data_IF_763240619029
#
_entry.id   IF_763240619029
#
_cell.length_a   1.000
_cell.length_b   1.000
_cell.length_c   1.000
_cell.angle_alpha   90.00
_cell.angle_beta   90.00
_cell.angle_gamma   90.00
#
_symmetry.space_group_name_H-M   'P 1'
#
loop_
_entity.id
_entity.type
_entity.pdbx_description
1 polymer ?
#
# COMPACT_ATOMS: atom_id res chain seq x y z
N UNK A 1 19.43 -9.73 -1.49
CA UNK A 1 19.64 -8.39 -1.10
C UNK A 1 18.49 -8.68 0.01
N UNK A 2 18.83 -8.28 1.35
CA UNK A 2 18.45 -9.38 2.33
C UNK A 2 16.81 -8.35 2.52
N UNK A 3 16.21 -9.17 3.56
CA UNK A 3 14.65 -8.74 3.87
C UNK A 3 14.95 -7.52 4.69
N UNK A 4 16.02 -7.50 5.85
CA UNK A 4 16.68 -6.50 7.18
C UNK A 4 16.58 -5.38 5.82
N UNK A 5 17.16 -5.20 4.73
CA UNK A 5 17.29 -4.12 4.12
C UNK A 5 16.21 -3.69 3.16
N UNK A 6 15.35 -4.39 2.69
CA UNK A 6 14.30 -3.95 1.85
C UNK A 6 13.30 -3.38 3.11
N UNK A 7 13.40 -4.15 3.66
CA UNK A 7 12.38 -3.26 5.53
C UNK A 7 12.48 -2.41 5.38
N UNK A 8 14.18 -2.13 6.08
CA UNK A 8 14.26 -0.89 6.22
C UNK A 8 14.66 0.40 5.66
N UNK A 9 14.80 -0.28 4.05
CA UNK A 9 14.34 1.22 3.08
C UNK A 9 12.84 1.30 3.40
N UNK A 10 12.10 0.51 3.13
CA UNK A 10 10.73 0.42 2.74
C UNK A 10 9.84 1.49 4.22
N UNK A 11 10.65 0.92 5.41
CA UNK A 11 10.27 1.85 6.73
C UNK A 11 10.88 3.60 6.76
N UNK A 12 12.07 3.34 5.93
CA UNK A 12 12.30 5.02 5.70
C UNK A 12 11.81 5.58 4.71
N UNK A 13 11.08 4.93 3.93
CA UNK A 13 10.15 5.33 2.54
C UNK A 13 8.91 5.60 2.94
N UNK A 14 8.56 5.15 4.15
CA UNK A 14 7.26 5.17 4.85
C UNK A 14 7.49 5.85 6.28
N UNK A 15 8.49 6.60 6.49
CA UNK A 15 8.32 7.35 8.09
C UNK A 15 8.19 8.96 7.11
N UNK A 16 7.51 9.44 7.89
CA UNK A 16 7.01 11.24 7.59
C UNK A 16 8.42 11.73 7.35
N UNK A 17 9.34 11.56 8.31
CA UNK A 17 10.96 12.35 8.57
C UNK A 17 11.65 11.93 7.65
N UNK A 18 11.49 10.84 7.04
CA UNK A 18 13.02 10.53 6.27
C UNK A 18 13.20 11.36 5.41
N UNK A 19 12.01 12.10 4.16
CA UNK A 19 12.35 13.09 3.21
C UNK A 19 12.58 14.18 3.59
N UNK A 20 11.91 14.65 4.59
CA UNK A 20 12.33 15.91 5.42
C UNK A 20 13.98 15.98 6.31
N UNK A 21 14.18 15.06 6.76
CA UNK A 21 15.50 14.98 7.04
C UNK A 21 16.81 14.89 6.26
N UNK A 22 16.70 14.62 5.27
CA UNK A 22 17.27 14.10 4.14
C UNK A 22 17.85 15.51 3.30
N UNK A 23 16.35 16.68 3.33
CA UNK A 23 16.27 17.60 2.62
C UNK A 23 17.38 18.47 3.42
N UNK A 24 16.77 18.71 5.29
CA UNK A 24 17.60 19.70 5.97
C UNK A 24 19.09 19.28 5.42
N UNK A 25 19.18 17.70 5.62
CA UNK A 25 20.88 17.63 5.76
C UNK A 25 22.08 18.07 4.54
N UNK A 26 20.77 18.03 3.41
CA UNK A 26 21.54 18.71 1.84
C UNK A 26 21.34 20.08 2.14
N UNK A 27 20.38 20.42 2.79
CA UNK A 27 20.50 22.18 2.95
C UNK A 27 21.20 22.51 4.01
N UNK A 28 21.90 22.12 4.92
CA UNK A 28 23.13 22.52 5.84
C UNK A 28 24.35 21.80 4.57
N UNK A 29 24.56 20.86 3.93
CA UNK A 29 25.94 20.52 3.02
C UNK A 29 25.44 22.00 2.16
N UNK A 30 24.82 22.54 1.62
CA UNK A 30 24.52 23.44 0.29
C UNK A 30 24.72 24.75 1.24
N UNK A 31 24.49 24.94 2.11
CA UNK A 31 25.23 26.35 3.64
C UNK A 31 26.35 26.63 3.43
N UNK A 32 26.90 25.28 3.80
CA UNK A 32 28.05 25.12 4.15
C UNK A 32 29.33 25.59 2.74
N UNK A 33 28.30 24.55 1.96
CA UNK A 33 29.48 24.74 0.14
C UNK A 33 29.07 26.08 -0.48
N UNK A 34 28.18 27.02 -0.19
CA UNK A 34 27.75 28.32 -0.74
C UNK A 34 28.32 29.04 0.21
N UNK A 35 28.94 28.82 1.39
CA UNK A 35 29.82 29.53 2.33
C UNK A 35 31.16 30.10 2.43
N UNK A 36 31.55 28.70 1.69
CA UNK A 36 33.40 28.30 1.27
C UNK A 36 33.50 28.73 -0.01
N UNK A 37 32.53 28.40 -0.88
CA UNK A 37 32.51 29.29 -2.15
C UNK A 37 32.64 31.06 -1.80
N UNK A 38 31.90 31.49 -1.13
CA UNK A 38 31.87 33.11 -1.01
C UNK A 38 33.35 33.44 -0.56
N UNK A 39 34.13 32.29 0.32
CA UNK A 39 35.04 32.99 1.10
C UNK A 39 36.59 32.39 0.00
N UNK A 40 36.21 31.66 -0.90
CA UNK A 40 37.35 31.22 -1.53
C UNK A 40 37.33 32.66 -3.19
N UNK A 41 36.33 32.52 -3.93
CA UNK A 41 36.14 32.98 -4.59
C UNK A 41 36.13 35.09 -4.62
N UNK A 42 35.66 35.26 -3.40
CA UNK A 42 35.25 36.28 -3.19
C UNK A 42 34.09 36.89 -3.90
N UNK A 43 34.16 38.66 -3.89
CA UNK A 43 32.64 38.94 -4.29
C UNK A 43 33.05 40.06 -5.78
N UNK A 44 34.10 40.16 -5.96
CA UNK A 44 34.83 40.56 -7.52
C UNK A 44 33.95 40.83 -8.32
N UNK A 45 33.38 39.32 -9.08
CA UNK A 45 32.23 38.68 -9.84
C UNK A 45 30.66 39.86 -9.76
N UNK A 46 30.55 40.24 -8.86
CA UNK A 46 29.33 40.75 -8.12
C UNK A 46 29.50 42.31 -8.51
N UNK A 47 30.64 43.43 -8.60
CA UNK A 47 30.95 44.28 -9.29
C UNK A 47 29.94 44.54 -10.30
N UNK A 48 29.86 43.69 -11.29
CA UNK A 48 28.59 43.72 -12.61
C UNK A 48 27.66 43.89 -12.64
N UNK A 49 26.75 43.63 -11.64
CA UNK A 49 25.45 42.77 -11.31
C UNK A 49 25.40 44.22 -10.31
N UNK A 50 24.27 44.94 -10.60
CA UNK A 50 24.07 46.33 -9.50
C UNK A 50 23.30 45.76 -8.65
N UNK A 51 22.05 45.29 -9.05
CA UNK A 51 21.31 45.10 -7.84
C UNK A 51 21.69 43.85 -7.17
N UNK A 52 22.40 42.99 -7.06
CA UNK A 52 23.88 41.73 -6.11
C UNK A 52 24.34 42.97 -4.95
N UNK A 53 24.51 43.82 -5.65
CA UNK A 53 25.61 44.93 -4.70
C UNK A 53 24.99 45.29 -3.70
N UNK A 54 23.94 45.72 -3.14
CA UNK A 54 22.90 46.02 -2.10
C UNK A 54 22.55 45.93 -1.20
N UNK A 55 23.41 44.53 -1.08
CA UNK A 55 22.94 43.62 0.43
C UNK A 55 24.00 44.34 1.32
N UNK A 56 23.61 45.36 1.91
CA UNK A 56 24.37 45.54 3.44
C UNK A 56 24.13 44.46 4.46
N UNK A 57 25.54 44.40 5.42
CA UNK A 57 25.13 43.34 6.21
C UNK A 57 23.73 43.03 7.36
N UNK A 58 23.26 44.56 7.31
CA UNK A 58 21.82 44.07 7.66
C UNK A 58 21.08 43.90 7.29
N UNK A 59 21.09 44.50 5.80
CA UNK A 59 19.86 43.96 4.78
C UNK A 59 20.21 42.50 4.79
N UNK A 60 21.19 41.95 4.31
CA UNK A 60 21.54 40.39 4.74
C UNK A 60 20.37 39.99 5.60
N UNK A 61 21.07 40.09 6.76
CA UNK A 61 20.81 39.54 8.01
C UNK A 61 18.97 40.02 8.06
N UNK A 62 18.72 40.90 7.87
CA UNK A 62 17.33 41.30 7.36
C UNK A 62 16.25 40.37 7.04
N UNK A 63 16.85 40.27 5.45
CA UNK A 63 16.15 38.78 4.69
C UNK A 63 16.35 37.54 5.15
N UNK A 64 17.67 37.10 5.31
CA UNK A 64 17.59 35.98 5.83
C UNK A 64 16.68 35.36 7.44
N UNK A 65 16.75 36.41 8.15
CA UNK A 65 16.08 36.29 9.35
C UNK A 65 14.45 36.53 8.97
N UNK A 66 13.91 37.21 7.83
CA UNK A 66 12.55 37.12 7.66
C UNK A 66 12.01 35.58 6.93
N UNK A 67 12.63 35.89 5.95
CA UNK A 67 12.71 34.08 5.18
C UNK A 67 13.11 33.04 6.20
N UNK A 68 13.89 32.73 7.08
CA UNK A 68 13.66 31.85 8.33
C UNK A 68 12.69 31.81 9.34
N UNK A 69 12.41 32.95 9.58
CA UNK A 69 10.93 33.07 10.91
C UNK A 69 9.95 32.69 10.06
N UNK A 70 9.79 32.84 8.76
CA UNK A 70 8.27 32.96 8.19
C UNK A 70 8.21 31.17 8.14
N UNK A 71 9.71 30.68 7.23
CA UNK A 71 9.42 29.52 6.85
C UNK A 71 9.26 28.42 7.96
N UNK A 72 10.24 28.68 9.14
CA UNK A 72 9.38 28.14 10.29
C UNK A 72 7.79 27.96 10.73
N UNK A 73 7.29 29.40 10.89
CA UNK A 73 5.95 29.61 11.17
C UNK A 73 5.43 28.97 9.49
N UNK A 74 5.45 29.14 8.82
CA UNK A 74 4.83 28.02 7.86
C UNK A 74 5.29 26.19 7.56
N UNK A 75 6.31 26.34 7.98
CA UNK A 75 5.88 24.63 8.77
C UNK A 75 5.35 24.01 9.33
N UNK A 76 5.21 24.81 10.82
CA UNK A 76 4.38 24.53 11.66
C UNK A 76 2.78 24.66 11.42
N UNK A 77 2.33 25.50 10.47
CA UNK A 77 0.56 25.34 10.21
C UNK A 77 0.44 24.49 9.17
N UNK A 78 1.39 23.78 8.49
CA UNK A 78 1.63 23.04 7.16
C UNK A 78 1.27 21.48 7.93
N UNK A 79 2.39 21.35 8.77
CA UNK A 79 2.11 20.38 9.64
C UNK A 79 0.63 19.96 10.55
N UNK A 80 0.10 21.45 11.10
CA UNK A 80 -1.32 21.34 11.89
C UNK A 80 -1.96 21.25 11.10
N UNK A 81 -2.36 21.71 9.69
CA UNK A 81 -2.78 21.70 8.60
C UNK A 81 -3.17 19.77 7.78
N UNK A 82 -2.09 18.87 7.86
CA UNK A 82 -1.88 17.98 7.48
C UNK A 82 -1.93 16.85 8.94
N UNK A 83 -2.02 17.29 10.09
CA UNK A 83 -2.83 16.53 11.47
C UNK A 83 -3.94 16.34 11.28
N UNK A 84 -4.84 18.23 11.13
CA UNK A 84 -6.53 18.06 10.96
C UNK A 84 -6.67 17.12 9.93
N UNK A 85 -6.05 17.21 8.68
CA UNK A 85 -7.15 16.47 8.09
C UNK A 85 -6.86 15.10 7.92
N UNK A 86 -5.93 14.60 8.62
CA UNK A 86 -5.43 13.15 8.51
C UNK A 86 -6.70 12.67 9.71
N UNK A 87 -7.08 13.40 10.96
CA UNK A 87 -7.65 13.28 12.22
C UNK A 87 -9.53 13.48 11.62
N UNK A 88 -9.68 13.89 10.84
CA UNK A 88 -11.17 14.69 9.52
C UNK A 88 -10.84 13.06 8.90
N UNK A 89 -9.82 12.32 7.98
CA UNK A 89 -10.16 11.68 7.31
C UNK A 89 -10.07 9.98 8.02
N UNK A 90 -9.44 9.95 9.43
CA UNK A 90 -9.35 8.61 9.97
C UNK A 90 -11.21 8.54 10.91
N UNK A 91 -11.72 9.72 11.19
CA UNK A 91 -12.55 9.98 11.57
C UNK A 91 -13.89 9.47 10.49
N UNK A 92 -13.82 10.00 9.22
CA UNK A 92 -14.83 9.48 8.46
C UNK A 92 -14.51 8.29 8.14
N UNK A 93 -13.38 8.15 7.22
CA UNK A 93 -13.29 6.57 6.88
C UNK A 93 -12.24 5.34 7.41
N UNK A 94 -11.93 5.59 8.43
CA UNK A 94 -11.25 4.64 9.07
C UNK A 94 -10.00 4.98 9.50
N UNK A 95 -9.56 4.38 10.63
CA UNK A 95 -8.17 4.32 10.91
C UNK A 95 -6.87 3.77 10.42
N UNK A 96 -6.95 3.11 9.31
CA UNK A 96 -6.22 2.21 8.42
C UNK A 96 -5.51 3.38 7.53
N UNK A 97 -6.34 4.56 7.21
CA UNK A 97 -5.92 5.61 6.17
C UNK A 97 -4.98 6.68 6.74
N UNK A 98 -4.95 6.57 7.85
CA UNK A 98 -3.57 7.36 8.55
C UNK A 98 -3.01 7.03 8.10
N UNK A 99 -1.89 5.84 7.80
CA UNK A 99 -0.92 5.21 7.43
C UNK A 99 -0.70 5.58 5.90
N UNK A 100 -1.68 6.12 5.26
CA UNK A 100 -1.48 5.95 3.60
C UNK A 100 -1.05 7.54 3.59
N UNK A 101 -1.91 8.66 4.54
CA UNK A 101 -2.02 10.00 4.35
C UNK A 101 -0.30 10.51 4.77
N UNK A 102 -0.01 9.70 6.21
CA UNK A 102 1.61 10.03 6.39
C UNK A 102 2.72 9.65 5.17
N UNK A 103 2.35 8.67 4.44
CA UNK A 103 3.35 8.01 3.16
C UNK A 103 3.14 9.10 2.28
N UNK A 104 1.98 10.22 2.46
CA UNK A 104 2.31 11.15 1.11
C UNK A 104 3.16 11.77 1.03
N UNK A 105 4.48 11.64 -1.15
CA UNK A 105 5.73 12.19 -0.93
C UNK A 105 5.38 13.77 -1.19
N UNK A 106 3.96 14.47 -1.22
CA UNK A 106 3.97 15.54 -1.36
C UNK A 106 4.28 16.46 -0.16
N UNK A 107 3.22 15.64 0.78
CA UNK A 107 3.72 16.08 2.52
C UNK A 107 4.69 16.34 3.13
N UNK A 108 5.66 15.15 2.55
CA UNK A 108 6.99 15.15 3.04
C UNK A 108 7.87 15.87 2.42
N UNK A 109 7.77 16.14 0.82
CA UNK A 109 9.02 17.18 0.43
C UNK A 109 8.29 18.84 0.73
N UNK A 110 7.24 19.11 0.74
CA UNK A 110 6.69 20.79 1.49
C UNK A 110 7.52 20.69 2.56
N UNK A 111 6.63 19.94 4.12
CA UNK A 111 7.47 19.99 5.30
C UNK A 111 9.37 19.85 5.24
N UNK A 112 9.97 19.07 4.32
CA UNK A 112 11.34 18.88 3.92
C UNK A 112 11.57 20.95 3.56
N UNK A 113 11.10 20.89 2.32
CA UNK A 113 11.63 22.82 1.85
C UNK A 113 11.43 23.67 2.53
N UNK A 114 10.45 23.51 3.99
CA UNK A 114 10.19 24.26 4.77
C UNK A 114 11.16 24.41 5.96
N UNK A 115 11.35 23.32 6.43
CA UNK A 115 12.86 23.02 7.00
C UNK A 115 13.96 23.29 7.03
N UNK A 116 14.21 22.72 5.48
CA UNK A 116 15.65 22.86 4.49
C UNK A 116 15.71 24.33 4.66
N UNK A 117 14.96 25.33 3.84
CA UNK A 117 14.68 26.55 3.71
C UNK A 117 15.62 27.57 5.00
N UNK A 118 14.57 27.53 6.19
CA UNK A 118 14.78 27.66 7.60
C UNK A 118 16.25 27.09 7.95
N UNK A 119 16.67 26.33 7.78
CA UNK A 119 17.20 25.45 8.31
C UNK A 119 19.38 26.03 7.80
N UNK A 120 18.82 26.35 6.31
CA UNK A 120 20.19 26.88 5.16
C UNK A 120 20.12 28.46 5.77
N UNK A 121 18.94 28.88 5.83
CA UNK A 121 18.58 30.61 6.36
C UNK A 121 19.38 30.92 7.44
N UNK A 122 19.30 29.99 8.59
CA UNK A 122 20.06 30.13 9.91
C UNK A 122 21.42 30.21 9.62
N UNK A 123 21.88 28.94 9.19
CA UNK A 123 23.48 28.83 8.56
C UNK A 123 24.39 30.10 8.12
N UNK A 124 23.54 30.62 7.27
CA UNK A 124 24.20 31.52 6.64
C UNK A 124 23.81 32.76 7.37
N UNK A 125 22.67 33.16 8.24
CA UNK A 125 22.91 34.07 8.66
C UNK A 125 24.18 34.02 10.12
N UNK A 126 24.35 33.10 10.30
CA UNK A 126 25.64 32.82 11.40
C UNK A 126 26.56 33.43 11.13
N UNK A 127 26.77 33.53 9.77
CA UNK A 127 28.26 33.55 9.07
C UNK A 127 28.41 35.33 8.76
N UNK A 128 26.84 36.02 8.31
CA UNK A 128 26.67 37.35 7.94
C UNK A 128 27.69 38.36 9.66
N UNK A 129 28.82 38.89 8.97
CA UNK A 129 29.34 39.53 9.99
C UNK A 129 29.26 41.16 9.81
N UNK A 130 29.24 42.31 10.22
CA UNK A 130 29.40 43.67 10.61
C UNK A 130 30.55 43.90 10.88
N UNK A 131 30.99 45.46 10.37
CA UNK A 131 32.46 46.05 10.55
C UNK A 131 32.71 45.79 11.70
N UNK A 132 31.51 46.59 12.41
CA UNK A 132 31.92 46.81 14.02
C UNK A 132 32.04 45.08 14.88
N UNK A 133 31.82 44.30 14.38
CA UNK A 133 32.12 43.11 14.98
C UNK A 133 33.34 42.32 14.74
N UNK A 134 33.90 42.69 13.44
CA UNK A 134 34.91 41.64 13.01
C UNK A 134 36.31 43.17 12.58
N UNK A 135 36.67 43.26 13.48
CA UNK A 135 38.32 44.10 13.28
C UNK A 135 37.79 45.48 12.04
N UNK A 136 36.87 45.75 11.50
CA UNK A 136 36.28 46.50 10.29
C UNK A 136 36.67 46.06 8.82
N UNK A 137 36.31 44.78 8.84
CA UNK A 137 35.73 43.86 7.77
C UNK A 137 34.62 43.16 8.20
N UNK A 138 33.36 43.65 7.25
CA UNK A 138 32.51 43.09 6.57
C UNK A 138 32.51 42.24 5.78
N UNK A 139 31.89 41.33 6.19
CA UNK A 139 31.60 39.70 5.79
C UNK A 139 29.83 39.39 5.26
N UNK A 140 29.56 39.70 3.99
CA UNK A 140 28.75 39.07 3.67
C UNK A 140 28.20 37.94 2.29
N UNK A 141 28.08 36.62 2.87
CA UNK A 141 28.41 35.65 1.59
C UNK A 141 26.87 35.89 0.96
N UNK A 142 27.58 36.53 0.05
CA UNK A 142 26.49 36.53 -1.14
C UNK A 142 25.72 35.99 -2.62
N UNK A 143 26.62 35.03 -2.67
CA UNK A 143 26.46 33.16 -3.32
C UNK A 143 25.28 32.82 -2.57
N UNK A 144 25.35 32.79 -1.19
CA UNK A 144 24.53 32.01 -0.07
C UNK A 144 23.20 32.60 0.00
N UNK A 145 23.42 33.67 -0.31
CA UNK A 145 22.14 35.05 -0.11
C UNK A 145 21.13 34.74 -1.28
N UNK A 146 21.80 34.71 -2.12
CA UNK A 146 21.00 34.54 -3.53
C UNK A 146 20.11 33.35 -3.83
N UNK A 147 21.24 32.33 -3.03
CA UNK A 147 20.51 31.12 -3.12
C UNK A 147 19.19 30.82 -2.00
N UNK A 148 19.60 31.47 -0.72
CA UNK A 148 18.46 31.72 0.07
C UNK A 148 17.52 32.22 -0.39
N UNK A 149 17.27 33.35 -1.34
CA UNK A 149 16.23 33.74 -2.14
C UNK A 149 15.42 33.41 -2.72
N UNK A 150 16.28 32.74 -3.67
CA UNK A 150 15.90 31.33 -4.98
C UNK A 150 15.03 30.39 -4.10
N UNK A 151 15.69 29.42 -2.68
CA UNK A 151 14.73 29.22 -1.86
C UNK A 151 13.56 29.22 -1.23
N UNK A 152 13.34 30.70 -0.75
CA UNK A 152 12.37 30.99 -0.45
C UNK A 152 11.28 31.37 -1.56
N UNK A 153 11.75 31.90 -3.03
CA UNK A 153 10.73 31.65 -4.38
C UNK A 153 10.23 30.04 -4.50
N UNK A 154 11.04 29.05 -4.15
CA UNK A 154 10.71 28.14 -4.71
C UNK A 154 9.51 27.66 -3.05
N UNK A 155 10.17 28.05 -2.07
CA UNK A 155 9.03 27.44 -1.15
C UNK A 155 7.74 28.28 -1.37
N UNK A 156 7.69 29.29 -1.68
CA UNK A 156 6.29 29.71 -2.34
C UNK A 156 5.33 28.94 -2.89
N UNK A 157 6.05 28.70 -4.09
CA UNK A 157 5.78 27.42 -5.25
C UNK A 157 5.22 26.16 -4.65
N UNK A 158 5.79 25.59 -3.62
CA UNK A 158 5.57 24.34 -2.92
C UNK A 158 4.28 25.05 -2.17
N UNK A 159 4.15 25.74 -1.58
CA UNK A 159 2.99 26.51 -0.74
C UNK A 159 2.13 26.33 -1.53
N UNK A 160 1.36 27.10 -2.68
CA UNK A 160 1.09 26.89 -3.52
C UNK A 160 0.19 25.36 -3.82
N UNK A 161 1.06 24.72 -4.42
CA UNK A 161 1.00 23.37 -5.04
C UNK A 161 0.88 22.57 -3.11
N UNK A 162 0.97 22.48 -2.13
CA UNK A 162 0.18 22.02 -1.33
C UNK A 162 -1.16 22.47 -0.82
N UNK A 163 -1.53 24.19 -1.06
CA UNK A 163 -2.87 24.78 -0.30
C UNK A 163 -3.66 23.14 -1.52
N UNK A 164 -3.36 23.30 -2.46
CA UNK A 164 -4.19 22.38 -3.64
C UNK A 164 -4.01 20.96 -3.36
N UNK A 165 -2.62 20.11 -2.98
CA UNK A 165 -2.78 18.72 -3.21
C UNK A 165 -3.18 18.55 -1.94
N UNK A 166 -3.16 19.17 -0.31
CA UNK A 166 -3.86 18.40 0.63
C UNK A 166 -5.65 18.08 0.87
N UNK A 167 -6.62 19.45 0.23
CA UNK A 167 -7.49 19.29 -0.39
C UNK A 167 -8.03 17.65 -1.38
N UNK A 168 -7.31 17.87 -2.38
CA UNK A 168 -7.35 16.92 -3.53
C UNK A 168 -7.22 15.72 -3.20
N UNK A 169 -6.06 15.81 -2.21
CA UNK A 169 -6.10 14.07 -1.75
C UNK A 169 -6.91 13.25 -0.52
N UNK A 170 -7.77 14.33 -0.17
CA UNK A 170 -8.75 14.42 1.08
C UNK A 170 -10.09 13.81 0.70
N UNK A 171 -9.97 14.04 -0.61
CA UNK A 171 -11.30 13.39 -1.34
C UNK A 171 -11.60 12.55 -1.41
N UNK A 172 -12.77 11.27 -0.97
CA UNK A 172 -12.48 10.38 -0.68
C UNK A 172 -12.51 9.07 -2.12
N UNK A 173 -12.93 10.19 -3.38
CA UNK A 173 -12.68 9.17 -4.31
C UNK A 173 -11.28 8.78 -4.57
N UNK A 174 -10.70 10.14 -4.77
CA UNK A 174 -8.88 10.20 -4.75
C UNK A 174 -8.13 8.63 -3.99
N UNK A 175 -8.75 8.87 -2.41
CA UNK A 175 -8.25 7.60 -1.51
C UNK A 175 -8.54 6.36 -2.05
N UNK A 176 -9.80 6.58 -2.51
CA UNK A 176 -10.37 4.70 -3.05
C UNK A 176 -9.87 4.40 -4.17
N UNK A 177 -9.14 5.20 -5.10
CA UNK A 177 -8.67 5.54 -6.63
C UNK A 177 -7.36 4.88 -6.11
N UNK A 178 -6.71 5.84 -5.11
CA UNK A 178 -5.31 4.96 -4.85
C UNK A 178 -4.96 3.63 -4.48
N UNK A 179 -5.86 3.49 -3.45
CA UNK A 179 -6.00 2.38 -3.11
C UNK A 179 -6.64 1.02 -4.33
N UNK A 180 -7.41 1.19 -5.21
CA UNK A 180 -7.58 0.50 -5.94
C UNK A 180 -6.77 0.06 -7.15
N UNK A 181 -6.47 1.37 -7.47
CA UNK A 181 -5.16 1.31 -8.67
C UNK A 181 -3.74 0.50 -7.97
N UNK A 182 -3.19 0.80 -6.58
CA UNK A 182 -2.12 -0.30 -6.06
C UNK A 182 -2.78 -1.67 -6.56
N UNK A 183 -4.11 -2.27 -6.08
CA UNK A 183 -4.44 -3.42 -5.54
C UNK A 183 -4.10 -3.82 -6.98
N UNK A 184 -4.78 -3.54 -7.84
CA UNK A 184 -4.88 -3.57 -9.81
C UNK A 184 -2.71 -4.45 -9.90
N UNK A 185 -2.44 -3.03 -9.96
CA UNK A 185 -1.02 -3.50 -10.15
C UNK A 185 -0.36 -4.00 -9.30
N UNK A 186 -0.57 -4.47 -7.74
CA UNK A 186 -0.09 -5.45 -7.09
C UNK A 186 -0.79 -7.20 -7.68
N UNK A 187 -1.80 -7.15 -8.19
CA UNK A 187 -2.22 -8.56 -8.66
C UNK A 187 -1.75 -8.77 -10.04
N UNK A 188 -1.23 -7.15 -10.55
CA UNK A 188 -0.74 -7.93 -12.12
C UNK A 188 0.54 -8.06 -12.02
N UNK A 189 1.18 -7.42 -11.55
CA UNK A 189 2.78 -8.03 -10.60
C UNK A 189 2.89 -8.97 -9.97
N UNK A 190 1.75 -9.54 -9.08
CA UNK A 190 2.01 -10.69 -8.64
C UNK A 190 1.63 -12.32 -9.36
N UNK A 191 0.28 -12.10 -10.01
CA UNK A 191 0.19 -13.18 -10.89
C UNK A 191 -0.05 -12.55 -12.38
N UNK A 192 1.11 -12.55 -13.01
CA UNK A 192 1.34 -11.73 -14.55
C UNK A 192 0.35 -12.85 -15.69
N UNK A 193 -0.66 -12.20 -16.31
CA UNK A 193 -1.08 -13.20 -17.58
C UNK A 193 -0.28 -13.65 -18.26
N UNK A 194 1.11 -13.45 -18.35
CA UNK A 194 1.47 -14.66 -19.59
C UNK A 194 2.88 -14.81 -19.07
N UNK A 195 3.43 -15.62 -17.71
CA UNK A 195 4.91 -15.48 -17.54
C UNK A 195 4.54 -17.00 -17.50
N UNK A 196 5.29 -17.85 -18.77
CA UNK A 196 5.75 -18.87 -18.81
C UNK A 196 4.26 -20.03 -19.22
N UNK A 197 4.33 -21.33 -19.63
CA UNK A 197 3.36 -22.08 -19.32
C UNK A 197 3.57 -22.23 -17.92
N UNK A 198 1.94 -22.42 -17.05
CA UNK A 198 2.02 -22.44 -16.01
C UNK A 198 1.85 -24.12 -16.07
N UNK A 199 2.39 -25.02 -15.43
CA UNK A 199 2.39 -26.71 -15.35
C UNK A 199 0.92 -26.62 -14.83
N UNK A 200 -0.25 -26.37 -16.04
CA UNK A 200 -1.32 -26.87 -15.83
C UNK A 200 -1.54 -28.51 -15.00
N UNK A 201 -3.25 -27.84 -14.02
CA UNK A 201 -3.38 -29.04 -13.42
C UNK A 201 -3.04 -30.20 -13.44
N UNK A 202 -3.04 -30.80 -15.35
CA UNK A 202 -2.99 -31.41 -15.75
C UNK A 202 -0.88 -32.26 -16.41
N UNK A 203 -0.44 -31.25 -16.32
CA UNK A 203 0.89 -31.90 -16.58
C UNK A 203 1.89 -32.58 -15.84
N UNK A 204 1.93 -33.69 -15.78
CA UNK A 204 3.02 -34.72 -15.14
C UNK A 204 3.11 -34.69 -13.80
N UNK A 205 1.88 -35.43 -13.31
CA UNK A 205 1.88 -35.63 -11.40
C UNK A 205 1.94 -34.48 -10.21
N UNK A 206 1.16 -34.46 -9.33
CA UNK A 206 1.54 -33.87 -8.62
C UNK A 206 2.27 -34.02 -7.74
N UNK A 207 3.37 -32.92 -7.51
CA UNK A 207 4.35 -33.30 -6.85
C UNK A 207 4.17 -34.11 -5.22
N UNK A 208 4.66 -35.25 -5.35
CA UNK A 208 4.80 -36.42 -4.16
C UNK A 208 4.77 -35.96 -3.00
N UNK A 209 3.75 -35.66 -2.03
CA UNK A 209 3.67 -34.89 -0.68
C UNK A 209 4.67 -36.04 -0.11
N UNK A 210 5.21 -35.75 0.99
CA UNK A 210 5.99 -36.18 2.43
C UNK A 210 4.86 -36.76 2.87
N UNK A 211 4.85 -37.91 3.18
CA UNK A 211 4.25 -38.84 4.21
C UNK A 211 3.26 -37.89 4.97
N UNK A 212 4.41 -37.47 6.17
CA UNK A 212 4.16 -36.11 6.98
C UNK A 212 3.24 -35.17 7.22
N UNK A 213 3.00 -34.87 5.65
CA UNK A 213 2.63 -33.49 5.46
C UNK A 213 1.20 -34.47 3.96
N UNK A 214 0.79 -35.36 4.19
CA UNK A 214 -0.70 -36.33 3.93
C UNK A 214 -1.41 -35.97 4.79
N UNK A 215 -2.85 -36.26 4.20
CA UNK A 215 -3.95 -35.78 5.20
C UNK A 215 -3.90 -37.39 5.72
N UNK A 216 -3.53 -38.25 5.14
CA UNK A 216 -4.16 -39.60 5.05
C UNK A 216 -2.93 -40.34 6.37
N UNK A 217 -1.91 -39.40 6.40
CA UNK A 217 -0.71 -39.55 6.95
C UNK A 217 -1.11 -40.29 8.66
N UNK A 218 -0.48 -41.15 8.86
CA UNK A 218 -0.64 -41.66 10.35
C UNK A 218 0.43 -40.57 11.71
N UNK A 219 0.37 -41.03 12.58
CA UNK A 219 0.57 -40.15 14.25
C UNK A 219 1.86 -40.08 14.08
N UNK A 220 2.38 -41.61 13.64
CA UNK A 220 4.00 -41.26 13.19
C UNK A 220 4.69 -40.37 12.42
N UNK A 221 4.58 -40.86 11.02
CA UNK A 221 4.53 -40.21 10.12
C UNK A 221 4.34 -38.42 10.36
N UNK A 222 3.12 -37.99 10.57
CA UNK A 222 2.85 -37.32 11.43
C UNK A 222 3.99 -36.42 11.98
N UNK A 223 4.46 -36.78 13.05
CA UNK A 223 5.45 -36.59 14.44
C UNK A 223 6.77 -36.77 13.40
N UNK A 224 6.88 -36.40 11.87
CA UNK A 224 8.45 -36.14 11.53
C UNK A 224 8.53 -35.31 11.42
N UNK A 225 8.67 -34.15 11.73
CA UNK A 225 8.80 -32.74 11.60
C UNK A 225 9.02 -32.22 12.55
N UNK A 226 9.88 -31.14 12.14
CA UNK A 226 10.97 -29.98 12.88
C UNK A 226 10.04 -28.63 12.93
N UNK A 227 9.45 -28.32 14.17
CA UNK A 227 8.74 -27.26 14.44
C UNK A 227 9.88 -25.94 14.11
N UNK A 228 9.58 -24.84 13.64
CA UNK A 228 9.97 -23.86 13.96
C UNK A 228 9.22 -22.46 14.21
N UNK A 229 9.69 -21.83 15.36
CA UNK A 229 8.50 -21.15 16.15
C UNK A 229 9.18 -19.54 15.55
N UNK A 230 8.00 -18.56 15.88
CA UNK A 230 7.88 -17.30 16.02
C UNK A 230 9.09 -17.06 16.98
N UNK A 231 10.14 -15.82 16.81
CA UNK A 231 10.55 -15.53 17.70
C UNK A 231 9.83 -14.18 17.94
N UNK A 232 9.04 -12.83 17.54
CA UNK A 232 8.57 -11.96 17.91
C UNK A 232 6.83 -12.21 17.92
N UNK A 233 6.45 -11.44 18.62
CA UNK A 233 4.44 -10.86 18.29
C UNK A 233 4.55 -10.08 17.53
N UNK A 234 3.41 -10.12 16.28
CA UNK A 234 2.94 -9.08 15.64
C UNK A 234 2.25 -9.53 14.39
N UNK A 235 2.39 -8.97 13.16
CA UNK A 235 2.22 -9.13 11.98
C UNK A 235 2.70 -9.82 10.74
N UNK A 236 2.81 -10.55 10.32
CA UNK A 236 3.93 -11.22 9.45
C UNK A 236 3.78 -9.75 8.06
N UNK A 237 4.97 -9.02 8.38
CA UNK A 237 5.04 -7.69 6.84
C UNK A 237 5.49 -8.61 5.89
N UNK A 238 6.51 -9.43 5.94
CA UNK A 238 6.64 -10.33 4.59
C UNK A 238 7.35 -11.46 4.79
N UNK A 239 7.83 -12.46 3.75
CA UNK A 239 8.39 -13.56 3.78
C UNK A 239 9.76 -13.72 2.46
N UNK A 240 10.88 -14.06 2.69
CA UNK A 240 11.64 -13.90 1.08
C UNK A 240 11.37 -15.10 1.33
N UNK A 241 10.39 -15.53 -0.05
CA UNK A 241 10.32 -16.69 -0.91
C UNK A 241 11.86 -17.59 -1.70
N UNK A 242 12.13 -16.22 -1.42
CA UNK A 242 13.93 -16.55 -2.58
C UNK A 242 15.02 -17.62 -1.49
N UNK A 243 15.12 -16.98 -0.27
CA UNK A 243 16.05 -16.90 0.44
C UNK A 243 15.40 -18.55 0.86
N UNK A 244 13.93 -18.59 1.18
CA UNK A 244 13.77 -19.75 1.61
C UNK A 244 13.56 -20.98 1.08
N UNK A 245 13.52 -20.63 -0.49
CA UNK A 245 13.45 -22.02 -1.61
C UNK A 245 14.87 -22.40 -1.27
N UNK A 246 15.90 -21.04 -1.76
CA UNK A 246 17.45 -21.13 -1.32
C UNK A 246 17.79 -22.13 -0.09
N UNK A 247 17.17 -22.16 0.93
CA UNK A 247 17.35 -23.15 2.21
C UNK A 247 16.75 -24.40 1.69
N UNK A 248 15.52 -24.25 1.23
CA UNK A 248 15.08 -25.51 1.44
C UNK A 248 16.07 -26.53 0.62
N UNK A 249 16.22 -25.79 -0.80
CA UNK A 249 17.10 -26.82 -1.96
C UNK A 249 18.17 -27.12 -1.32
N UNK A 250 18.90 -26.38 -0.49
CA UNK A 250 20.46 -26.60 0.00
C UNK A 250 20.33 -27.50 0.96
N UNK A 251 19.33 -27.85 2.15
CA UNK A 251 19.63 -28.79 3.09
C UNK A 251 18.12 -30.19 2.60
N UNK A 252 18.02 -30.26 1.73
CA UNK A 252 17.29 -30.97 0.90
C UNK A 252 15.67 -31.47 1.77
N UNK A 253 14.98 -29.96 1.99
CA UNK A 253 14.12 -30.04 3.15
C UNK A 253 12.68 -29.53 1.96
N UNK A 254 11.67 -29.94 2.71
CA UNK A 254 10.63 -29.75 2.47
C UNK A 254 9.81 -28.87 3.86
N UNK A 255 9.55 -27.32 3.72
CA UNK A 255 8.76 -26.32 4.27
C UNK A 255 7.30 -26.44 4.05
N UNK A 256 6.43 -26.29 5.44
CA UNK A 256 5.62 -25.72 5.19
C UNK A 256 5.51 -24.93 5.92
N UNK A 257 4.46 -23.70 5.15
CA UNK A 257 4.30 -22.61 6.00
C UNK A 257 3.22 -22.47 7.01
N UNK A 258 3.11 -22.09 8.06
CA UNK A 258 1.53 -22.13 8.88
C UNK A 258 1.04 -20.59 8.47
N UNK A 259 1.74 -19.55 8.22
CA UNK A 259 1.22 -18.25 8.22
C UNK A 259 2.03 -17.81 6.44
N UNK A 260 0.56 -16.75 6.66
CA UNK A 260 0.81 -15.99 5.17
C UNK A 260 1.17 -14.49 5.42
N UNK A 261 1.82 -13.65 4.53
CA UNK A 261 1.81 -12.07 5.25
C UNK A 261 0.82 -11.18 5.15
N UNK A 262 0.66 -10.97 6.50
CA UNK A 262 -0.64 -10.10 6.68
C UNK A 262 -0.99 -10.83 8.06
N UNK A 263 -0.92 -12.05 8.23
CA UNK A 263 -1.49 -12.59 9.14
C UNK A 263 -0.91 -12.73 10.31
N UNK A 264 -1.27 -12.73 11.92
CA UNK A 264 -0.45 -12.34 13.25
C UNK A 264 -0.46 -13.41 13.70
N UNK A 265 1.13 -13.39 14.64
CA UNK A 265 1.76 -14.59 15.23
C UNK A 265 1.81 -14.04 16.61
N UNK A 266 1.95 -15.39 17.31
CA UNK A 266 2.52 -15.30 18.49
C UNK A 266 3.73 -15.55 18.96
N UNK A 267 5.02 -14.99 20.05
CA UNK A 267 6.26 -15.46 20.20
C UNK A 267 5.81 -16.94 20.34
N UNK A 268 6.72 -18.17 19.86
CA UNK A 268 6.66 -19.08 20.31
C UNK A 268 5.87 -20.33 19.85
N UNK A 269 4.91 -19.51 18.48
CA UNK A 269 3.72 -20.26 17.79
C UNK A 269 4.84 -20.74 16.25
N UNK A 270 4.51 -22.04 15.93
CA UNK A 270 5.22 -22.85 14.79
C UNK A 270 4.67 -21.99 13.41
N UNK A 271 5.90 -21.32 13.19
CA UNK A 271 5.57 -20.66 11.98
C UNK A 271 5.78 -21.63 10.34
N UNK A 272 6.83 -22.05 10.56
CA UNK A 272 7.11 -23.20 9.34
C UNK A 272 7.16 -24.36 10.02
N UNK A 273 6.97 -25.77 9.29
CA UNK A 273 7.24 -27.12 9.40
C UNK A 273 8.46 -27.61 8.42
N UNK A 274 9.51 -27.95 8.85
CA UNK A 274 10.31 -28.82 7.96
C UNK A 274 10.45 -30.41 8.46
N UNK A 275 10.41 -30.93 6.92
CA UNK A 275 10.75 -32.46 6.82
C UNK A 275 11.75 -32.72 5.73
N UNK A 276 12.67 -33.67 5.88
CA UNK A 276 12.59 -34.66 7.16
C UNK A 276 13.53 -33.80 8.49
N UNK A 277 13.09 -34.26 9.89
CA UNK A 277 13.82 -33.05 10.84
C UNK A 277 15.03 -34.31 11.04
N UNK A 278 15.45 -34.24 10.64
CA UNK A 278 16.69 -34.65 10.69
C UNK A 278 18.28 -33.73 9.74
N UNK A 279 17.37 -33.34 8.95
CA UNK A 279 17.92 -32.30 7.98
C UNK A 279 17.82 -30.62 8.80
N UNK A 280 17.45 -30.35 9.47
CA UNK A 280 17.02 -29.15 9.90
C UNK A 280 17.37 -28.97 11.61
N UNK A 281 18.62 -28.98 11.47
CA UNK A 281 19.40 -28.19 12.82
C UNK A 281 18.97 -27.22 13.04
N UNK A 282 19.44 -26.66 14.38
CA UNK A 282 19.34 -25.44 15.01
C UNK A 282 19.82 -24.29 14.12
N UNK A 283 20.27 -24.25 13.04
CA UNK A 283 21.70 -23.44 12.82
C UNK A 283 20.40 -23.37 11.41
N UNK A 284 19.97 -23.95 10.60
CA UNK A 284 18.75 -24.17 9.50
C UNK A 284 17.45 -23.21 10.42
N UNK A 285 17.04 -24.42 11.32
CA UNK A 285 15.94 -23.50 11.64
C UNK A 285 15.56 -22.47 12.13
N UNK A 286 17.17 -21.58 12.24
CA UNK A 286 17.35 -20.13 13.00
C UNK A 286 17.71 -19.31 11.75
N UNK A 287 17.80 -19.44 10.50
CA UNK A 287 17.97 -19.23 9.42
C UNK A 287 16.62 -19.24 8.64
N UNK A 288 15.66 -19.98 8.67
CA UNK A 288 14.38 -20.09 8.38
C UNK A 288 13.34 -19.21 8.77
N UNK A 289 13.88 -19.24 10.10
CA UNK A 289 12.56 -17.88 11.05
C UNK A 289 13.30 -16.57 10.99
N UNK A 290 14.42 -16.23 10.23
CA UNK A 290 15.01 -14.98 9.95
C UNK A 290 14.54 -14.80 8.54
N UNK A 291 14.32 -15.59 8.00
CA UNK A 291 13.27 -15.15 6.57
C UNK A 291 11.82 -14.41 6.33
N UNK A 292 11.45 -14.74 7.67
CA UNK A 292 10.19 -14.09 8.49
C UNK A 292 10.53 -12.66 9.21
N UNK A 293 9.49 -11.86 8.70
CA UNK A 293 10.06 -10.01 9.11
C UNK A 293 8.18 -10.12 9.92
N UNK A 294 8.45 -10.07 11.30
CA UNK A 294 7.44 -9.61 12.42
C UNK A 294 7.18 -8.03 12.50
N UNK A 295 6.03 -7.67 12.42
CA UNK A 295 5.49 -5.91 12.42
C UNK A 295 4.58 -5.69 13.48
N UNK A 296 4.74 -4.38 13.50
CA UNK A 296 3.61 -4.13 14.88
C UNK A 296 2.06 -4.08 14.52
N UNK A 297 2.08 -3.82 12.97
CA UNK A 297 0.94 -3.57 12.22
C UNK A 297 1.13 -4.02 10.85
N UNK A 298 -0.21 -4.33 10.59
CA UNK A 298 -0.39 -4.80 8.84
C UNK A 298 0.07 -3.79 7.74
N UNK A 299 0.49 -4.48 6.60
CA UNK A 299 0.97 -4.06 5.41
C UNK A 299 0.96 -4.49 4.22
N UNK A 300 0.04 -4.15 3.44
CA UNK A 300 0.05 -3.98 1.91
C UNK A 300 1.54 -4.32 0.94
N UNK A 301 2.72 -5.01 1.96
CA UNK A 301 4.17 -4.77 1.64
C UNK A 301 3.51 -6.27 1.03
N UNK A 302 3.56 -7.44 0.85
CA UNK A 302 3.08 -8.48 1.02
C UNK A 302 1.95 -9.06 0.85
N UNK A 303 0.81 -8.66 1.40
CA UNK A 303 -0.46 -8.97 1.50
C UNK A 303 -1.93 -8.26 0.62
N UNK A 304 -2.02 -8.68 -0.27
CA UNK A 304 -3.24 -8.80 -1.11
C UNK A 304 -4.29 -8.20 -0.76
N UNK A 305 -4.78 -8.94 0.46
CA UNK A 305 -5.75 -8.84 1.06
C UNK A 305 -5.74 -7.48 1.89
N UNK A 306 -5.37 -7.05 2.23
CA UNK A 306 -4.75 -5.55 3.02
C UNK A 306 -5.60 -4.31 2.13
N UNK A 307 -5.25 -4.35 0.92
CA UNK A 307 -6.11 -3.25 0.15
C UNK A 307 -7.25 -3.46 0.00
N UNK A 308 -7.77 -4.44 -0.13
CA UNK A 308 -9.26 -5.25 -0.43
C UNK A 308 -9.65 -4.93 1.32
N UNK A 309 -9.32 -5.65 1.94
CA UNK A 309 -9.62 -4.63 3.76
C UNK A 309 -10.26 -3.47 4.24
N UNK A 310 -9.28 -2.28 3.04
CA UNK A 310 -9.17 -0.94 3.30
C UNK A 310 -10.58 -0.51 2.48
N UNK A 311 -10.82 -0.98 0.93
CA UNK A 311 -12.16 -0.80 0.67
C UNK A 311 -12.92 -1.34 1.09
N UNK A 312 -13.26 -2.40 1.29
CA UNK A 312 -14.42 -3.03 2.50
C UNK A 312 -14.51 -2.36 3.81
N UNK A 313 -13.75 -1.33 4.12
CA UNK A 313 -13.56 -1.08 5.34
C UNK A 313 -14.44 0.38 5.65
N UNK A 314 -14.08 1.16 4.06
CA UNK A 314 -14.62 2.12 3.96
C UNK A 314 -16.30 2.15 3.27
N UNK A 315 -16.32 1.15 2.28
CA UNK A 315 -17.47 0.64 1.86
C UNK A 315 -18.69 0.51 3.20
N UNK A 316 -17.95 -0.10 4.04
CA UNK A 316 -18.96 -0.63 5.19
C UNK A 316 -19.56 0.39 6.00
N UNK A 317 -18.40 1.35 6.24
CA UNK A 317 -18.46 2.35 7.06
C UNK A 317 -19.68 3.41 6.47
N UNK A 318 -19.17 3.68 5.02
CA UNK A 318 -19.94 4.41 4.05
C UNK A 318 -22.11 4.49 4.01
N UNK A 319 -22.55 2.52 3.69
CA UNK A 319 -22.72 1.84 4.28
C UNK A 319 -23.86 1.71 5.28
N UNK A 320 -23.02 2.29 6.96
CA UNK A 320 -23.42 1.98 7.90
C UNK A 320 -24.83 3.41 8.66
N UNK A 321 -25.66 2.37 9.36
CA UNK A 321 -26.71 3.80 9.93
C UNK A 321 -26.22 4.96 9.85
N UNK A 322 -24.67 5.41 10.55
CA UNK A 322 -24.51 7.01 11.34
C UNK A 322 -24.09 7.49 9.58
N UNK A 323 -23.87 7.05 8.52
CA UNK A 323 -23.05 7.93 7.37
C UNK A 323 -23.98 8.02 6.31
N UNK A 324 -25.09 6.91 6.33
CA UNK A 324 -25.65 6.24 5.14
C UNK A 324 -25.29 6.80 3.66
N UNK A 325 -24.02 6.94 2.71
CA UNK A 325 -23.79 7.46 1.64
C UNK A 325 -23.62 6.16 0.79
N UNK A 326 -24.49 5.62 0.51
CA UNK A 326 -24.56 4.11 -1.00
C UNK A 326 -23.30 4.91 -1.66
N UNK A 327 -23.47 6.00 -2.15
CA UNK A 327 -22.67 6.49 -3.52
C UNK A 327 -20.89 6.18 -3.32
N UNK A 328 -20.42 6.39 -2.05
CA UNK A 328 -19.07 6.16 -1.77
C UNK A 328 -18.76 4.84 -1.69
N UNK A 329 -19.88 3.22 -1.30
CA UNK A 329 -19.79 2.51 -1.10
C UNK A 329 -19.70 2.07 -2.41
N UNK A 330 -20.79 2.46 -3.63
CA UNK A 330 -20.52 2.07 -4.92
C UNK A 330 -19.21 1.95 -5.23
N UNK A 331 -18.57 3.28 -5.26
CA UNK A 331 -17.41 3.86 -5.75
C UNK A 331 -16.03 2.65 -5.28
N UNK A 332 -16.12 1.71 -3.59
CA UNK A 332 -15.85 1.04 -3.40
C UNK A 332 -16.16 0.08 -3.87
N UNK A 333 -16.80 -0.89 -4.58
CA UNK A 333 -17.79 -1.86 -5.37
C UNK A 333 -17.20 -2.18 -7.08
N UNK A 334 -16.65 -0.65 -7.38
CA UNK A 334 -16.10 -0.80 -8.67
C UNK A 334 -14.80 -1.24 -8.36
N UNK A 335 -14.10 -0.62 -7.84
CA UNK A 335 -12.87 -0.89 -7.46
C UNK A 335 -12.10 -2.06 -7.24
N UNK A 336 -12.91 -3.06 -6.53
CA UNK A 336 -13.03 -4.64 -6.10
C UNK A 336 -13.59 -5.09 -6.93
N UNK A 337 -14.31 -4.45 -7.71
CA UNK A 337 -14.96 -5.75 -8.93
C UNK A 337 -13.85 -5.79 -10.42
N UNK A 338 -13.20 -4.17 -10.90
CA UNK A 338 -11.97 -4.56 -11.23
C UNK A 338 -10.91 -5.09 -11.06
N UNK A 339 -11.14 -5.43 -9.93
CA UNK A 339 -9.14 -5.75 -9.47
C UNK A 339 -9.79 -7.34 -9.39
N UNK A 340 -11.25 -8.03 -8.77
CA UNK A 340 -11.56 -9.23 -8.97
C UNK A 340 -11.85 -9.75 -10.77
N UNK A 341 -11.94 -8.73 -11.06
CA UNK A 341 -12.28 -9.24 -13.01
C UNK A 341 -10.95 -9.26 -13.29
N UNK A 342 -9.81 -8.78 -12.99
CA UNK A 342 -8.29 -8.46 -13.49
C UNK A 342 -8.05 -10.28 -13.17
N UNK A 343 -8.43 -10.17 -11.48
CA UNK A 343 -7.97 -11.95 -11.07
C UNK A 343 -8.91 -12.65 -11.59
N UNK A 344 -9.80 -12.90 -12.21
CA UNK A 344 -10.42 -13.90 -12.44
C UNK A 344 -10.15 -14.52 -14.25
N UNK A 345 -9.20 -13.58 -15.00
CA UNK A 345 -8.91 -14.39 -15.95
C UNK A 345 -7.64 -14.29 -15.91
N UNK A 346 -6.90 -14.56 -14.86
CA UNK A 346 -5.51 -15.41 -14.07
C UNK A 346 -4.82 -16.66 -13.60
N UNK A 347 -4.31 -16.89 -13.58
CA UNK A 347 -3.96 -18.26 -12.98
C UNK A 347 -3.38 -18.09 -11.50
N UNK A 348 -3.81 -18.56 -10.70
CA UNK A 348 -3.47 -18.45 -9.68
C UNK A 348 -2.01 -19.31 -9.30
N UNK A 349 -0.98 -18.83 -8.62
CA UNK A 349 0.30 -20.01 -7.98
C UNK A 349 0.12 -21.23 -7.48
N UNK A 350 0.38 -22.10 -7.72
CA UNK A 350 0.20 -23.01 -6.95
C UNK A 350 0.75 -22.88 -5.28
N UNK A 351 0.48 -23.47 -4.74
CA UNK A 351 0.48 -23.86 -2.61
C UNK A 351 1.69 -24.27 -3.23
N UNK A 352 1.78 -25.51 -4.05
CA UNK A 352 2.82 -25.90 -3.90
C UNK A 352 4.24 -25.19 -4.85
N UNK A 353 4.91 -25.24 -4.44
CA UNK A 353 6.57 -24.54 -5.14
C UNK A 353 7.94 -25.85 -5.39
N UNK A 354 8.11 -25.36 -5.94
CA UNK A 354 9.09 -26.83 -6.75
C UNK A 354 10.21 -25.80 -6.99
N UNK A 355 11.38 -26.61 -6.82
CA UNK A 355 12.92 -25.85 -7.64
C UNK A 355 13.09 -26.29 -9.16
N UNK A 356 14.43 -25.81 -9.85
CA UNK A 356 14.61 -26.24 -10.91
C UNK A 356 14.42 -27.40 -11.19
N UNK A 357 14.66 -28.43 -10.10
CA UNK A 357 15.14 -30.42 -10.51
C UNK A 357 13.39 -30.19 -10.20
N UNK A 358 12.18 -29.94 -10.36
CA UNK A 358 11.21 -29.62 -10.10
C UNK A 358 10.21 -30.74 -8.82
N UNK A 359 11.58 -30.64 -8.20
CA UNK A 359 11.27 -30.98 -6.07
C UNK A 359 10.56 -30.13 -5.48
N UNK A 360 9.94 -30.92 -4.67
CA UNK A 360 8.71 -30.14 -3.90
C UNK A 360 9.49 -29.61 -3.20
N UNK A 361 9.67 -28.44 -2.57
CA UNK A 361 10.44 -27.56 -1.22
C UNK A 361 9.58 -26.80 -0.39
N UNK A 362 8.54 -26.08 -1.17
CA UNK A 362 7.57 -25.29 -0.27
C UNK A 362 6.37 -25.58 -0.19
N UNK A 363 5.41 -25.79 0.62
CA UNK A 363 3.88 -25.88 1.01
C UNK A 363 3.70 -24.54 1.90
N UNK A 364 3.29 -23.85 0.39
CA UNK A 364 2.18 -22.37 1.10
C UNK A 364 0.87 -22.42 1.09
N UNK A 365 0.55 -21.36 1.82
CA UNK A 365 -1.06 -20.92 2.07
C UNK A 365 -1.80 -20.82 0.22
N UNK A 366 -2.72 -21.55 0.14
CA UNK A 366 -2.85 -21.44 -0.92
C UNK A 366 -3.55 -19.71 -1.35
N UNK A 367 -3.58 -19.12 -2.67
CA UNK A 367 -4.04 -17.85 -2.65
C UNK A 367 -5.33 -18.32 -3.79
N UNK A 368 -6.41 -18.14 -3.10
CA UNK A 368 -8.06 -18.60 -3.94
C UNK A 368 -8.69 -17.51 -4.46
N UNK A 369 -9.20 -17.27 -5.62
CA UNK A 369 -10.16 -16.60 -6.09
C UNK A 369 -11.30 -16.48 -4.97
N UNK A 370 -12.15 -17.38 -4.78
CA UNK A 370 -12.84 -17.76 -3.06
C UNK A 370 -12.35 -17.20 -2.28
N UNK A 371 -11.32 -16.92 -2.23
CA UNK A 371 -11.24 -16.59 -0.49
C UNK A 371 -10.81 -14.53 -1.15
N UNK A 372 -10.27 -14.40 -2.04
CA UNK A 372 -10.61 -12.65 -2.08
C UNK A 372 -11.68 -12.46 -2.59
N UNK A 373 -12.86 -13.01 -3.31
CA UNK A 373 -14.29 -13.03 -3.40
C UNK A 373 -14.83 -12.70 -1.93
N UNK A 374 -14.88 -13.48 -1.48
CA UNK A 374 -15.10 -13.93 0.29
C UNK A 374 -14.91 -12.57 1.08
N UNK A 375 -13.75 -12.33 1.30
CA UNK A 375 -13.30 -11.35 1.98
C UNK A 375 -13.54 -10.09 1.03
N UNK A 376 -13.92 -9.75 -0.04
CA UNK A 376 -14.78 -8.37 -0.91
C UNK A 376 -16.34 -8.45 -0.98
N UNK A 377 -16.41 -9.42 -1.80
CA UNK A 377 -18.37 -9.31 -1.58
C UNK A 377 -18.69 -10.20 -0.42
N UNK A 378 -18.23 -11.30 -0.03
CA UNK A 378 -18.76 -11.92 1.02
C UNK A 378 -18.58 -10.56 2.84
N UNK A 379 -18.05 -10.20 2.75
CA UNK A 379 -17.78 -9.10 3.74
C UNK A 379 -18.89 -7.81 3.74
N UNK A 380 -19.00 -7.81 2.18
CA UNK A 380 -20.12 -6.34 1.81
C UNK A 380 -21.12 -6.49 1.68
N UNK A 381 -21.75 -8.14 1.71
CA UNK A 381 -23.20 -8.74 0.97
C UNK A 381 -24.32 -8.74 2.74
N UNK A 382 -23.35 -8.26 3.07
CA UNK A 382 -24.83 -8.15 4.52
C UNK A 382 -24.96 -6.31 4.75
N UNK A 383 -24.11 -5.21 4.62
CA UNK A 383 -23.99 -4.00 4.46
C UNK A 383 -25.24 -3.35 2.87
N UNK A 384 -25.20 -4.05 1.77
CA UNK A 384 -25.49 -3.85 0.58
C UNK A 384 -26.24 -4.33 0.38
N UNK A 385 -26.85 -5.78 1.09
CA UNK A 385 -28.22 -5.78 1.39
C UNK A 385 -29.62 -5.33 1.81
N UNK A 386 -28.78 -4.48 2.56
CA UNK A 386 -29.73 -3.55 3.53
C UNK A 386 -30.29 -1.79 2.82
N UNK A 387 -29.46 -1.52 1.72
CA UNK A 387 -29.16 -0.74 0.55
C UNK A 387 -29.82 -0.77 -0.71
N UNK A 388 -30.95 -0.93 -0.93
CA UNK A 388 -31.24 -0.91 -2.64
C UNK A 388 -30.09 -0.74 -3.75
N UNK A 389 -29.68 0.60 -3.54
CA UNK A 389 -28.83 0.97 -4.44
C UNK A 389 -27.46 0.21 -4.50
N UNK A 390 -26.70 0.17 -2.98
CA UNK A 390 -26.15 -0.63 -2.87
C UNK A 390 -25.77 -1.90 -3.30
N UNK A 391 -27.60 -2.80 -2.95
CA UNK A 391 -27.61 -4.13 -3.41
C UNK A 391 -27.58 -4.17 -4.94
N UNK A 392 -28.07 -3.33 -5.87
CA UNK A 392 -28.40 -3.32 -7.08
C UNK A 392 -26.60 -3.26 -7.53
N UNK A 393 -25.85 -2.15 -6.96
CA UNK A 393 -24.48 -2.20 -7.68
C UNK A 393 -23.73 -3.22 -7.52
N UNK A 394 -23.97 -3.74 -6.19
CA UNK A 394 -23.14 -5.41 -5.62
C UNK A 394 -23.51 -6.40 -6.92
N UNK A 395 -25.11 -6.65 -7.52
CA UNK A 395 -25.28 -7.27 -8.00
C UNK A 395 -24.78 -7.16 -9.39
N UNK A 396 -24.81 -5.87 -9.91
CA UNK A 396 -23.48 -5.24 -10.63
C UNK A 396 -21.85 -5.74 -11.31
N UNK A 397 -21.64 -5.45 -10.07
CA UNK A 397 -20.25 -5.77 -9.67
C UNK A 397 -19.73 -7.38 -9.94
N UNK A 398 -20.69 -8.23 -9.37
CA UNK A 398 -20.31 -9.80 -9.35
C UNK A 398 -20.95 -9.76 -11.10
N UNK A 399 -21.60 -9.48 -12.07
CA UNK A 399 -21.61 -9.60 -12.85
C UNK A 399 -20.86 -9.01 -13.95
N UNK A 400 -20.00 -8.16 -13.64
CA UNK A 400 -18.92 -7.78 -14.17
C UNK A 400 -17.61 -8.69 -14.15
N UNK A 401 -17.47 -8.89 -12.91
CA UNK A 401 -16.58 -10.14 -12.74
C UNK A 401 -17.04 -11.72 -13.55
N UNK A 402 -18.11 -11.65 -13.39
CA UNK A 402 -18.42 -13.14 -14.11
C UNK A 402 -18.06 -12.89 -15.78
N UNK A 403 -18.09 -11.59 -16.17
CA UNK A 403 -17.72 -11.86 -17.74
C UNK A 403 -16.47 -12.03 -17.80
N UNK A 404 -15.53 -11.56 -17.06
CA UNK A 404 -14.25 -11.75 -17.11
C UNK A 404 -13.74 -13.43 -17.06
N UNK A 405 -14.25 -14.17 -16.46
CA UNK A 405 -14.77 -15.71 -15.56
C UNK A 405 -14.93 -16.67 -16.40
N UNK A 406 -13.80 -17.65 -16.95
CA UNK A 406 -14.11 -18.85 -18.17
C UNK A 406 -14.36 -19.82 -17.02
N UNK A 407 -13.43 -20.24 -16.07
CA UNK A 407 -13.77 -20.91 -14.95
C UNK A 407 -15.31 -21.49 -14.30
N UNK A 408 -15.89 -22.47 -14.16
CA UNK A 408 -17.04 -22.81 -13.98
C UNK A 408 -17.12 -22.90 -12.31
N UNK A 409 -16.18 -23.12 -11.61
CA UNK A 409 -16.04 -23.08 -9.87
C UNK A 409 -16.30 -21.72 -9.48
N UNK A 410 -15.68 -21.11 -10.27
CA UNK A 410 -15.26 -19.25 -10.02
C UNK A 410 -16.67 -18.96 -10.32
N UNK A 411 -17.31 -19.52 -11.74
CA UNK A 411 -18.48 -18.95 -11.76
C UNK A 411 -20.11 -19.08 -10.88
N UNK A 412 -19.44 -20.40 -10.35
CA UNK A 412 -20.64 -21.26 -9.29
C UNK A 412 -20.15 -20.73 -7.76
N UNK A 413 -19.07 -19.62 -7.74
CA UNK A 413 -18.41 -18.60 -6.33
C UNK A 413 -19.30 -17.57 -6.42
N UNK A 414 -19.55 -16.76 -7.48
CA UNK A 414 -19.96 -15.65 -7.90
C UNK A 414 -21.26 -15.99 -7.59
N UNK A 415 -22.16 -16.91 -8.09
CA UNK A 415 -23.42 -16.92 -8.10
C UNK A 415 -23.86 -17.43 -6.88
N UNK A 416 -23.38 -18.33 -5.68
CA UNK A 416 -23.21 -18.33 -4.30
C UNK A 416 -23.94 -16.81 -3.66
N UNK A 417 -23.29 -15.75 -4.25
CA UNK A 417 -22.81 -13.89 -3.58
C UNK A 417 -23.82 -13.76 -3.71
N UNK A 418 -24.64 -14.13 -4.96
CA UNK A 418 -25.97 -13.61 -6.16
C UNK A 418 -27.40 -13.87 -4.64
N UNK A 419 -27.28 -15.39 -4.20
CA UNK A 419 -28.14 -15.82 -3.61
C UNK A 419 -28.12 -15.63 -2.04
N UNK A 420 -26.67 -15.05 -1.82
CA UNK A 420 -26.70 -15.23 -0.47
C UNK A 420 -27.45 -13.15 -0.40
N UNK A 421 -27.09 -12.39 -1.14
CA UNK A 421 -27.67 -11.32 -0.89
C UNK A 421 -28.81 -10.72 -1.08
N UNK A 422 -29.53 -11.76 -2.08
CA UNK A 422 -30.73 -12.09 -2.16
C UNK A 422 -31.81 -12.56 -0.80
N UNK A 423 -30.97 -13.49 -0.15
CA UNK A 423 -31.57 -13.88 1.07
C UNK A 423 -31.59 -12.76 2.52
N UNK A 424 -30.55 -12.40 2.31
CA UNK A 424 -30.27 -11.11 3.09
C UNK A 424 -31.11 -9.88 3.32
N UNK A 425 -31.24 -9.41 1.37
CA UNK A 425 -32.19 -8.14 1.35
C UNK A 425 -33.66 -8.62 1.44
N UNK A 426 -33.97 -10.06 1.07
CA UNK A 426 -35.16 -10.19 1.73
C UNK A 426 -35.84 -10.31 3.54
N UNK A 427 -34.98 -9.83 4.22
CA UNK A 427 -34.37 -9.62 5.52
C UNK A 427 -34.92 -8.31 6.11
N UNK A 428 -33.58 -7.31 5.42
CA UNK A 428 -33.53 -5.93 5.62
C UNK A 428 -34.22 -5.15 4.33
N UNK A 429 -34.98 -5.31 3.50
CA UNK A 429 -35.93 -4.49 2.65
C UNK A 429 -37.36 -4.88 2.76
N UNK A 430 -38.10 -3.71 1.96
CA UNK A 430 -39.80 -4.52 2.00
C UNK A 430 -40.07 -3.52 0.56
N UNK A 431 -41.24 -3.86 0.27
CA UNK A 431 -41.80 -3.04 -1.10
C UNK A 431 -41.12 -2.98 -2.51
N UNK A 432 -41.15 -1.93 -2.52
CA UNK A 432 -40.43 -2.12 -3.85
C UNK A 432 -38.71 -2.02 -4.29
N UNK A 433 -38.34 -1.67 -2.80
CA UNK A 433 -36.81 -1.77 -2.80
C UNK A 433 -36.59 -3.39 -3.15
N UNK A 434 -37.30 -4.10 -1.89
CA UNK A 434 -37.18 -5.52 -2.23
C UNK A 434 -37.38 -5.91 -3.90
N UNK A 435 -38.27 -5.50 -3.80
CA UNK A 435 -38.68 -6.27 -5.80
C UNK A 435 -37.74 -5.94 -6.47
N UNK A 436 -37.25 -5.14 -6.54
CA UNK A 436 -36.00 -4.25 -7.76
C UNK A 436 -34.87 -5.16 -7.47
N UNK A 437 -34.85 -5.55 -6.04
CA UNK A 437 -33.30 -6.36 -5.68
C UNK A 437 -33.34 -7.50 -6.23
N UNK A 438 -34.30 -8.58 -6.23
CA UNK A 438 -34.98 -9.48 -6.77
C UNK A 438 -35.12 -9.80 -7.91
N UNK A 439 -35.94 -8.89 -8.78
CA UNK A 439 -35.69 -8.91 -10.14
C UNK A 439 -34.18 -9.11 -10.90
N UNK A 440 -33.23 -8.17 -10.26
CA UNK A 440 -31.84 -8.16 -10.73
C UNK A 440 -30.95 -8.97 -9.80
N UNK A 441 -31.28 -9.91 -9.03
CA UNK A 441 -30.61 -11.20 -8.67
C UNK A 441 -31.32 -12.29 -9.77
N UNK A 442 -32.58 -12.45 -9.70
CA UNK A 442 -32.83 -13.35 -10.67
C UNK A 442 -32.69 -13.32 -12.13
N UNK A 443 -32.56 -12.14 -12.36
CA UNK A 443 -32.04 -11.62 -13.76
C UNK A 443 -30.04 -12.22 -13.96
N UNK A 444 -29.60 -11.87 -13.49
CA UNK A 444 -28.19 -12.40 -13.39
C UNK A 444 -27.76 -13.74 -13.07
N UNK A 445 -28.75 -14.38 -12.16
CA UNK A 445 -28.56 -16.18 -12.16
C UNK A 445 -28.82 -16.34 -12.80
N UNK A 446 -30.38 -16.20 -13.83
CA UNK A 446 -30.72 -16.55 -14.99
C UNK A 446 -29.38 -16.84 -16.24
N UNK A 447 -28.68 -15.33 -16.81
CA UNK A 447 -28.22 -15.52 -17.26
C UNK A 447 -26.55 -16.23 -16.69
N UNK A 448 -26.00 -16.41 -15.69
CA UNK A 448 -24.89 -17.26 -15.21
C UNK A 448 -25.29 -18.63 -15.79
N UNK A 449 -26.40 -19.04 -15.35
CA UNK A 449 -26.57 -20.66 -15.50
C UNK A 449 -26.65 -20.59 -17.24
N UNK A 450 -26.73 -20.48 -17.86
CA UNK A 450 -26.21 -20.42 -19.50
C UNK A 450 -25.02 -20.48 -20.13
N UNK A 451 -24.36 -20.95 -20.88
CA UNK A 451 -23.42 -21.43 -21.61
C UNK A 451 -23.26 -20.17 -22.02
N UNK A 452 -24.03 -19.17 -22.73
CA UNK A 452 -24.03 -17.78 -23.69
C UNK A 452 -24.17 -16.53 -22.19
N UNK A 453 -23.60 -16.98 -21.04
CA UNK A 453 -23.82 -16.31 -20.19
C UNK A 453 -23.17 -14.78 -20.39
N UNK A 454 -21.73 -14.83 -21.12
CA UNK A 454 -21.44 -13.50 -21.32
C UNK A 454 -21.90 -12.47 -22.37
N UNK A 455 -22.64 -12.76 -23.54
CA UNK A 455 -23.60 -12.55 -24.47
C UNK A 455 -24.87 -11.73 -23.65
N UNK A 456 -25.30 -12.60 -22.59
CA UNK A 456 -26.48 -12.13 -21.92
C UNK A 456 -26.17 -11.46 -20.74
N UNK A 457 -25.18 -11.32 -20.77
CA UNK A 457 -24.85 -9.99 -19.31
C UNK A 457 -24.50 -8.61 -20.07
N UNK A 458 -23.95 -9.27 -21.35
CA UNK A 458 -23.94 -8.21 -22.90
C UNK A 458 -24.93 -7.36 -22.73
N UNK A 459 -26.00 -8.20 -23.46
CA UNK A 459 -27.56 -7.85 -24.40
C UNK A 459 -28.47 -7.44 -23.66
N UNK A 460 -28.20 -7.81 -22.12
CA UNK A 460 -29.24 -7.84 -20.90
C UNK A 460 -29.24 -6.35 -20.45
N UNK A 461 -30.96 -6.01 -19.71
CA UNK A 461 -30.31 -5.42 -18.70
C UNK A 461 -29.47 -4.96 -17.37
N UNK A 462 -28.84 -6.43 -17.45
CA UNK A 462 -27.60 -6.79 -16.55
C UNK A 462 -26.75 -6.20 -17.33
N UNK A 463 -26.61 -5.76 -18.54
CA UNK A 463 -25.14 -5.04 -19.17
C UNK A 463 -24.63 -3.67 -17.86
N UNK A 464 -22.89 -3.75 -17.74
CA UNK A 464 -22.80 -3.27 -16.56
C UNK A 464 -21.72 -2.29 -17.26
N UNK A 465 -21.62 -2.17 -18.59
CA UNK A 465 -20.34 -1.47 -19.34
C UNK A 465 -20.96 -0.25 -19.12
N UNK A 466 -22.21 0.07 -19.16
CA UNK A 466 -22.76 1.46 -19.73
C UNK A 466 -24.43 1.17 -19.84
N UNK A 467 -24.90 2.69 -19.63
CA UNK A 467 -26.63 2.93 -20.25
C UNK A 467 -26.35 2.92 -22.05
N UNK A 468 -25.21 2.99 -22.95
CA UNK A 468 -25.02 3.58 -23.94
C UNK A 468 -26.18 3.73 -25.36
#
# INVERSE_FOLDING_TARGET
MTIAFKRFAKRLGASYWFIPTVMAFLAVLLAGGMILADTYEGSAWMDQVPWLYAARPDGARGLLSSIGGSMITVAGTVFSVTIAAVVYASGQYGPRLLTNFMKDRGNQVTLGTFIATFLYCLLVLRTVRSADEANGYSFVPNMALLVGVVLALCSIAVLIFFIHHVPSKIHINSVIKDIGTRLIHDIDHRFPRHIGRGIGPAASGAPDLPPAFRHDADAAAAAERRSITADDTGYIEAIDNDDLLELATRHDLVLRLQYQPGDFVHTGRTIVEAWPPERCDDTVACKIAATFSVGSARSALQDLRFPIDELVEIAARALSPGINDPFTALTCLDWLAAALSDLAGRDLPSHLRVDDDQRLRVIAHAQTFAGFADRAFGALVQYCAADMVAALRYLGSLGEVAIDCDDPERLAILSRYVDRLQELAGEALSGYNLSRVRERADDLRRALARPDYKRRLRDGTAWLGGTA
#
